data_IF_349105743259
#
_entry.id   IF_349105743259
#
_cell.length_a   1.000
_cell.length_b   1.000
_cell.length_c   1.000
_cell.angle_alpha   90.00
_cell.angle_beta   90.00
_cell.angle_gamma   90.00
#
_symmetry.space_group_name_H-M   'P 1'
#
loop_
_entity.id
_entity.type
_entity.pdbx_description
1 polymer ?
#
# COMPACT_ATOMS: atom_id res chain seq x y z
N UNK A 1 14.17 35.26 -4.57
CA UNK A 1 14.14 34.01 -4.28
C UNK A 1 12.04 34.17 -4.02
N UNK A 2 11.82 32.78 -4.70
CA UNK A 2 10.21 32.48 -4.84
C UNK A 2 10.71 32.06 -3.12
N UNK A 3 9.88 32.77 -2.01
CA UNK A 3 9.85 32.08 -0.46
C UNK A 3 8.72 30.94 -0.14
N UNK A 4 8.69 30.23 -1.67
CA UNK A 4 7.75 29.28 -1.66
C UNK A 4 8.75 28.02 -2.25
N UNK A 5 8.21 26.43 -1.75
CA UNK A 5 8.57 25.18 -2.52
C UNK A 5 7.34 24.79 -2.44
N UNK A 6 7.12 24.08 -3.71
CA UNK A 6 5.56 23.08 -4.51
C UNK A 6 6.09 21.56 -4.01
N UNK A 7 5.40 20.71 -4.02
CA UNK A 7 5.68 19.14 -3.31
C UNK A 7 3.97 19.16 -4.11
N UNK A 8 4.40 18.08 -4.99
CA UNK A 8 3.67 16.88 -5.90
C UNK A 8 3.04 15.81 -5.07
N UNK A 9 3.27 14.74 -4.66
CA UNK A 9 2.86 13.89 -3.70
C UNK A 9 2.08 12.59 -4.91
N UNK A 10 2.76 11.76 -5.49
CA UNK A 10 2.14 10.34 -6.12
C UNK A 10 1.79 8.87 -5.38
N UNK A 11 1.36 8.41 -5.34
CA UNK A 11 1.00 7.14 -4.90
C UNK A 11 0.75 6.43 -6.02
N UNK A 12 2.10 5.41 -7.00
CA UNK A 12 2.01 4.72 -8.43
C UNK A 12 1.89 3.38 -8.40
N UNK A 13 2.82 2.50 -7.28
CA UNK A 13 2.59 1.03 -7.29
C UNK A 13 2.99 0.46 -5.66
N UNK A 14 2.96 -0.70 -5.04
CA UNK A 14 2.96 -1.44 -3.72
C UNK A 14 4.59 -1.03 -3.57
N UNK A 15 5.25 -1.55 -4.91
CA UNK A 15 6.90 -1.43 -4.65
C UNK A 15 7.67 -0.72 -6.13
N UNK A 16 8.69 0.19 -5.68
CA UNK A 16 9.75 0.30 -6.91
C UNK A 16 11.11 -0.05 -6.41
N UNK A 17 11.63 -0.67 -7.33
CA UNK A 17 12.86 -0.95 -7.29
C UNK A 17 14.25 -0.06 -7.68
N UNK A 18 14.17 0.95 -6.25
CA UNK A 18 15.51 2.22 -6.84
C UNK A 18 16.48 1.81 -7.40
N UNK A 19 16.93 0.52 -7.28
CA UNK A 19 18.58 0.12 -8.17
C UNK A 19 18.12 -0.37 -9.46
N UNK A 20 17.18 -0.45 -10.18
CA UNK A 20 17.34 -0.39 -11.41
C UNK A 20 17.03 0.80 -11.89
N UNK A 21 16.40 2.01 -11.28
CA UNK A 21 16.67 3.43 -11.62
C UNK A 21 17.62 3.79 -11.69
N UNK A 22 18.35 3.93 -10.15
CA UNK A 22 19.82 4.46 -9.82
C UNK A 22 20.88 3.58 -11.20
N UNK A 23 20.76 2.64 -11.55
CA UNK A 23 21.89 1.95 -12.67
C UNK A 23 21.87 2.80 -14.01
N UNK A 24 20.79 2.89 -14.03
CA UNK A 24 20.14 3.63 -15.54
C UNK A 24 20.27 5.26 -15.41
N UNK A 25 20.34 5.63 -14.03
CA UNK A 25 20.77 7.13 -13.71
C UNK A 25 22.14 7.26 -13.80
N UNK A 26 23.07 5.80 -14.10
CA UNK A 26 24.55 6.37 -13.62
C UNK A 26 24.25 6.47 -12.38
N UNK A 27 23.84 6.54 -11.04
CA UNK A 27 24.12 6.71 -9.74
C UNK A 27 25.12 5.61 -8.65
N UNK A 28 26.10 5.84 -8.72
CA UNK A 28 27.01 4.69 -8.37
C UNK A 28 26.53 4.46 -6.78
N UNK A 29 25.11 4.55 -6.39
CA UNK A 29 24.87 3.99 -5.01
C UNK A 29 23.56 3.09 -4.63
N UNK A 30 24.15 1.83 -3.63
CA UNK A 30 23.13 0.82 -3.70
C UNK A 30 21.63 1.40 -3.25
N UNK A 31 20.80 1.55 -3.08
CA UNK A 31 19.09 2.04 -2.28
C UNK A 31 18.94 1.09 -1.15
N UNK A 32 19.04 1.86 0.42
CA UNK A 32 17.90 0.47 1.10
C UNK A 32 16.23 1.07 0.82
N UNK A 33 15.30 0.87 1.68
CA UNK A 33 14.12 0.98 1.65
C UNK A 33 13.73 1.90 2.42
N UNK A 34 14.65 2.71 3.69
CA UNK A 34 14.75 4.14 3.96
C UNK A 34 14.96 5.28 3.38
N UNK A 35 15.49 4.95 2.18
CA UNK A 35 16.26 6.09 1.59
C UNK A 35 15.50 6.50 0.34
N UNK A 36 15.12 7.91 0.13
CA UNK A 36 14.86 8.16 -1.60
C UNK A 36 15.86 8.25 -2.31
N UNK A 37 15.73 7.69 -3.79
CA UNK A 37 16.51 7.92 -5.17
C UNK A 37 15.97 9.37 -5.37
N UNK A 38 16.95 10.35 -5.40
CA UNK A 38 16.85 11.71 -5.56
C UNK A 38 16.87 12.32 -6.92
N UNK A 39 16.51 11.93 -7.71
CA UNK A 39 16.65 12.74 -9.16
C UNK A 39 16.68 14.46 -9.11
N UNK A 40 17.91 15.02 -9.62
CA UNK A 40 17.96 16.48 -9.66
C UNK A 40 19.12 16.43 -10.96
N UNK A 41 18.82 17.85 -11.01
CA UNK A 41 20.06 18.32 -11.85
C UNK A 41 20.01 17.66 -13.28
N UNK A 42 21.30 16.83 -13.62
CA UNK A 42 21.52 16.49 -15.11
C UNK A 42 21.21 15.41 -15.14
N UNK A 43 20.61 14.45 -13.53
CA UNK A 43 19.98 13.54 -13.85
C UNK A 43 18.09 13.53 -15.03
N UNK A 44 17.89 14.75 -13.89
CA UNK A 44 16.47 15.19 -14.79
C UNK A 44 16.69 15.85 -16.06
N UNK A 45 17.60 16.34 -16.34
CA UNK A 45 18.10 16.82 -17.93
C UNK A 45 17.93 15.71 -18.89
N UNK A 46 18.84 14.73 -18.47
CA UNK A 46 18.70 13.79 -19.18
C UNK A 46 16.94 13.39 -19.42
N UNK A 47 16.61 12.70 -18.16
CA UNK A 47 15.19 11.89 -18.73
C UNK A 47 13.88 13.20 -19.41
N UNK A 48 13.94 14.88 -19.37
CA UNK A 48 13.11 15.61 -19.48
C UNK A 48 13.55 15.71 -21.14
N UNK A 49 15.04 15.70 -21.03
CA UNK A 49 15.95 16.43 -22.89
C UNK A 49 15.61 17.66 -22.90
N UNK A 50 15.53 18.03 -21.62
CA UNK A 50 15.41 19.42 -22.13
C UNK A 50 16.38 20.43 -20.69
N UNK A 51 17.09 21.23 -20.69
CA UNK A 51 17.44 21.75 -19.52
C UNK A 51 16.16 22.21 -18.43
N UNK A 52 16.58 22.45 -17.01
CA UNK A 52 15.82 22.73 -15.91
C UNK A 52 15.89 24.51 -15.97
N UNK A 53 14.28 24.41 -15.58
CA UNK A 53 13.79 25.97 -15.93
C UNK A 53 14.16 26.22 -14.08
N UNK A 54 13.97 25.82 -13.13
CA UNK A 54 14.49 25.68 -11.70
C UNK A 54 15.15 25.05 -11.14
N UNK A 55 16.57 25.13 -10.99
CA UNK A 55 17.80 24.61 -9.79
C UNK A 55 17.27 23.90 -8.74
N UNK A 56 16.22 23.89 -7.85
CA UNK A 56 15.91 23.38 -7.08
C UNK A 56 14.57 22.17 -7.72
N UNK A 57 13.97 22.31 -8.65
CA UNK A 57 13.53 21.26 -9.31
C UNK A 57 14.21 19.87 -9.29
N UNK A 58 13.91 18.79 -8.33
CA UNK A 58 13.79 17.41 -7.57
C UNK A 58 12.23 16.19 -7.66
N UNK A 59 12.85 14.97 -8.06
CA UNK A 59 12.49 14.26 -8.00
C UNK A 59 12.66 13.41 -6.91
N UNK A 60 11.93 13.02 -6.13
CA UNK A 60 12.30 11.80 -4.70
C UNK A 60 11.21 10.62 -5.14
N UNK A 61 12.53 9.55 -5.71
CA UNK A 61 11.61 8.12 -5.55
C UNK A 61 11.52 7.31 -4.72
N UNK A 62 10.28 6.83 -3.93
CA UNK A 62 10.50 5.56 -2.75
C UNK A 62 9.81 4.44 -3.15
N UNK A 63 10.94 3.61 -2.31
CA UNK A 63 11.00 2.11 -2.44
C UNK A 63 9.67 1.89 -2.26
N UNK A 64 8.88 2.25 -1.53
CA UNK A 64 7.24 2.05 -1.44
C UNK A 64 6.02 2.03 -2.15
N UNK A 65 6.78 2.57 -3.62
CA UNK A 65 5.94 2.97 -4.80
C UNK A 65 5.45 3.84 -4.70
N UNK A 66 5.52 5.37 -4.59
CA UNK A 66 5.36 6.83 -4.30
C UNK A 66 6.74 7.76 -4.59
N UNK A 67 5.69 8.76 -5.29
CA UNK A 67 7.01 9.67 -5.97
C UNK A 67 6.76 10.85 -5.63
N UNK A 68 7.63 12.14 -5.57
CA UNK A 68 7.40 13.56 -4.99
C UNK A 68 8.81 14.49 -5.97
N UNK A 69 7.21 15.27 -6.71
CA UNK A 69 7.69 15.83 -8.05
C UNK A 69 7.93 17.42 -6.90
N UNK A 70 8.92 17.77 -6.53
CA UNK A 70 9.43 19.49 -5.90
C UNK A 70 9.63 20.48 -7.13
N UNK A 71 8.95 21.25 -6.92
CA UNK A 71 9.22 22.08 -7.55
C UNK A 71 8.82 22.05 -9.79
N UNK A 72 7.97 20.92 -9.80
CA UNK A 72 7.31 20.85 -11.07
C UNK A 72 6.15 21.66 -10.87
N UNK A 73 6.14 22.87 -12.22
CA UNK A 73 5.03 23.51 -12.37
C UNK A 73 4.52 23.26 -13.78
N UNK A 74 5.55 22.14 -14.60
CA UNK A 74 4.79 22.21 -15.92
C UNK A 74 4.48 20.40 -15.61
N UNK A 75 2.86 20.28 -16.33
CA UNK A 75 2.46 18.59 -15.79
C UNK A 75 3.14 17.88 -17.28
N UNK A 76 3.68 18.20 -18.71
CA UNK A 76 4.62 17.48 -18.71
C UNK A 76 5.74 16.83 -18.51
N UNK A 77 6.42 17.80 -18.15
CA UNK A 77 7.48 16.69 -17.14
C UNK A 77 7.74 15.65 -16.00
N UNK A 78 5.91 16.30 -15.26
CA UNK A 78 5.61 15.42 -13.94
C UNK A 78 5.41 13.91 -14.83
N UNK A 79 4.33 13.62 -16.25
CA UNK A 79 4.13 12.95 -17.19
C UNK A 79 5.30 12.16 -18.13
N UNK A 80 6.37 13.10 -18.55
CA UNK A 80 7.89 12.20 -18.61
C UNK A 80 8.09 11.65 -17.75
N UNK A 81 8.69 11.73 -16.52
CA UNK A 81 9.22 11.08 -15.64
C UNK A 81 8.65 10.07 -15.10
N UNK A 82 7.33 10.30 -15.27
CA UNK A 82 6.04 9.01 -14.80
C UNK A 82 5.88 8.02 -15.72
N UNK A 83 6.24 8.19 -17.26
CA UNK A 83 6.32 7.29 -18.41
C UNK A 83 7.92 6.44 -18.39
N UNK A 84 8.51 7.61 -17.62
CA UNK A 84 10.12 7.38 -17.18
C UNK A 84 10.27 5.84 -15.83
N UNK A 85 9.58 6.18 -15.22
CA UNK A 85 9.31 5.05 -14.09
C UNK A 85 8.21 3.88 -14.30
N UNK A 86 7.59 4.09 -15.25
CA UNK A 86 7.04 3.51 -15.60
C UNK A 86 7.69 2.09 -16.67
N UNK A 87 9.03 2.41 -17.43
CA UNK A 87 9.38 1.40 -18.11
C UNK A 87 9.99 0.50 -16.85
N UNK A 88 10.62 0.58 -15.45
CA UNK A 88 10.71 -0.51 -14.67
C UNK A 88 9.43 -1.22 -13.78
N UNK A 89 8.52 -0.28 -13.58
CA UNK A 89 7.28 -0.65 -13.08
C UNK A 89 5.67 -1.02 -14.17
N UNK A 90 6.26 -1.80 -15.17
CA UNK A 90 5.02 -1.68 -15.95
C UNK A 90 3.69 -1.68 -15.51
N UNK A 91 3.55 -2.22 -14.23
CA UNK A 91 1.63 -2.12 -13.36
C UNK A 91 1.51 -0.75 -12.89
N UNK A 92 1.78 0.10 -12.90
CA UNK A 92 1.74 1.55 -12.88
C UNK A 92 0.69 1.97 -14.12
N UNK A 93 -0.61 2.45 -13.55
CA UNK A 93 -1.36 3.40 -13.88
C UNK A 93 -1.55 4.58 -14.14
N UNK A 94 -1.14 4.86 -15.15
CA UNK A 94 -0.73 6.52 -15.53
C UNK A 94 -2.33 7.19 -15.85
N UNK A 95 -2.86 6.05 -16.10
CA UNK A 95 -4.47 6.79 -16.10
C UNK A 95 -5.06 7.78 -15.10
N UNK A 96 -4.84 6.61 -14.12
CA UNK A 96 -5.73 7.46 -12.49
C UNK A 96 -4.48 7.65 -11.82
N UNK A 97 -3.14 7.98 -11.99
CA UNK A 97 -2.21 8.58 -11.59
C UNK A 97 -2.72 9.78 -10.18
N UNK A 98 -3.53 10.43 -10.54
CA UNK A 98 -3.91 11.37 -8.87
C UNK A 98 -4.80 10.84 -8.55
N UNK A 99 -5.24 9.41 -8.31
CA UNK A 99 -6.39 8.85 -7.31
C UNK A 99 -5.92 9.14 -5.69
N UNK A 100 -4.10 9.07 -5.79
CA UNK A 100 -4.02 8.98 -4.77
C UNK A 100 -2.34 10.18 -4.46
N UNK A 101 -3.12 11.20 -4.74
CA UNK A 101 -2.02 12.78 -4.56
C UNK A 101 -2.65 13.52 -3.47
N UNK A 102 -1.74 14.18 -3.46
CA UNK A 102 -1.51 15.41 -2.53
C UNK A 102 -0.45 16.65 -3.00
N UNK A 103 -1.36 17.93 -3.10
CA UNK A 103 -0.56 19.19 -3.64
C UNK A 103 -0.10 19.79 -2.00
N UNK A 104 1.26 19.96 -2.02
CA UNK A 104 1.57 21.05 -0.76
C UNK A 104 2.35 21.65 -0.88
N UNK A 105 3.01 22.61 -0.04
CA UNK A 105 3.98 23.84 -0.03
C UNK A 105 4.87 24.05 1.29
N UNK A 106 5.73 24.48 1.24
CA UNK A 106 6.84 25.06 2.64
C UNK A 106 7.10 26.45 2.11
N UNK A 107 6.70 27.42 2.73
CA UNK A 107 6.62 28.81 2.53
C UNK A 107 7.69 29.27 3.97
N UNK A 108 8.31 30.34 3.78
CA UNK A 108 9.26 30.53 4.65
C UNK A 108 8.90 32.04 4.96
N UNK A 109 8.63 32.41 6.09
CA UNK A 109 7.94 33.87 6.61
C UNK A 109 8.49 34.38 8.23
N UNK A 110 7.76 34.65 8.56
CA UNK A 110 8.41 35.57 9.76
C UNK A 110 7.68 34.58 10.71
N UNK A 111 7.39 33.82 11.31
CA UNK A 111 6.87 32.93 12.47
C UNK A 111 7.55 32.57 13.94
N UNK A 112 6.63 32.68 14.91
CA UNK A 112 7.23 32.65 16.17
C UNK A 112 7.82 30.57 15.78
N UNK A 113 6.57 29.70 15.65
CA UNK A 113 6.61 28.67 15.19
C UNK A 113 5.85 27.91 14.20
N UNK A 114 6.47 27.09 13.86
CA UNK A 114 6.15 26.22 12.50
C UNK A 114 4.67 26.09 12.93
N UNK A 115 4.32 26.57 11.61
CA UNK A 115 2.60 26.23 11.31
C UNK A 115 1.94 25.19 10.56
N UNK A 116 1.46 24.06 10.72
CA UNK A 116 1.16 23.52 9.75
C UNK A 116 -0.54 23.30 9.43
N UNK A 117 -0.98 23.36 7.88
CA UNK A 117 -2.04 22.73 7.76
C UNK A 117 -2.11 21.87 6.68
N UNK A 118 -3.49 21.79 6.03
CA UNK A 118 -3.48 20.95 4.74
C UNK A 118 -2.37 20.97 3.85
N UNK A 119 -2.54 22.19 3.45
CA UNK A 119 -1.82 22.77 2.36
C UNK A 119 -0.18 23.23 1.97
N UNK A 120 -0.40 23.65 3.27
CA UNK A 120 1.39 24.33 3.31
C UNK A 120 1.97 24.16 5.42
N UNK A 121 3.04 24.19 4.97
CA UNK A 121 4.35 24.45 6.22
C UNK A 121 5.02 25.65 5.84
N UNK A 122 4.75 26.52 7.47
CA UNK A 122 5.65 27.71 7.06
C UNK A 122 7.04 27.30 8.28
N UNK A 123 7.74 27.85 7.91
CA UNK A 123 9.22 27.97 8.52
C UNK A 123 10.04 29.48 8.68
N UNK A 124 10.73 29.33 10.00
CA UNK A 124 11.37 30.52 10.06
C UNK A 124 12.20 30.84 8.95
N UNK A 125 12.91 29.81 8.78
CA UNK A 125 14.79 30.27 8.00
C UNK A 125 14.27 28.53 7.02
N UNK A 126 15.06 28.77 6.20
CA UNK A 126 15.05 27.11 5.07
C UNK A 126 16.37 27.01 5.30
N UNK A 127 16.11 25.67 5.47
CA UNK A 127 17.12 24.52 5.64
C UNK A 127 17.18 23.44 4.99
N UNK A 128 18.34 22.86 4.37
CA UNK A 128 18.57 22.22 3.14
C UNK A 128 17.82 20.50 3.89
N UNK A 129 17.35 20.33 4.57
CA UNK A 129 16.79 19.04 5.06
C UNK A 129 15.01 19.36 5.07
N UNK A 130 14.37 20.53 4.60
CA UNK A 130 13.14 20.37 4.46
C UNK A 130 12.82 19.56 3.27
N UNK A 131 13.47 19.56 2.47
CA UNK A 131 12.57 19.35 1.18
C UNK A 131 12.41 17.17 0.87
N UNK A 132 13.44 17.61 1.85
CA UNK A 132 13.80 15.42 1.68
C UNK A 132 12.24 15.17 2.81
N UNK A 133 12.65 15.50 4.09
CA UNK A 133 11.61 15.66 4.87
C UNK A 133 10.32 15.67 4.77
N UNK A 134 9.97 16.67 3.84
CA UNK A 134 8.37 17.18 3.88
C UNK A 134 7.59 15.92 2.58
N UNK A 135 8.71 15.89 1.68
CA UNK A 135 8.61 14.78 0.67
C UNK A 135 8.71 13.31 1.13
N UNK A 136 9.35 13.00 2.32
CA UNK A 136 9.16 11.33 2.77
C UNK A 136 7.79 11.58 3.76
N UNK A 137 7.41 12.47 4.25
CA UNK A 137 6.16 12.75 5.13
C UNK A 137 5.08 12.38 4.19
N UNK A 138 4.72 13.42 2.51
CA UNK A 138 3.79 12.62 1.68
C UNK A 138 3.95 12.00 1.07
N UNK A 139 5.07 11.30 0.65
CA UNK A 139 4.91 9.70 0.27
C UNK A 139 4.65 8.78 1.18
N UNK A 140 4.58 8.98 2.66
CA UNK A 140 4.37 8.05 3.49
C UNK A 140 2.94 8.26 3.41
N UNK A 141 2.07 9.34 3.37
CA UNK A 141 0.65 9.94 3.32
C UNK A 141 -0.29 9.95 2.31
N UNK A 142 0.44 9.44 1.33
CA UNK A 142 -0.33 9.06 -0.28
C UNK A 142 -0.31 7.67 -0.61
N UNK A 143 1.03 6.77 0.19
CA UNK A 143 0.95 5.81 0.03
C UNK A 143 -0.03 4.77 0.80
N UNK A 144 0.25 5.67 2.22
CA UNK A 144 -1.14 5.08 3.32
C UNK A 144 -2.47 5.32 2.72
N UNK A 145 -3.03 6.11 1.78
CA UNK A 145 -4.02 6.17 1.27
C UNK A 145 -4.67 5.15 0.60
N UNK A 146 -3.95 5.07 0.01
CA UNK A 146 -3.70 4.11 -1.34
C UNK A 146 -4.05 2.54 -1.05
N UNK A 147 -3.31 2.47 0.19
CA UNK A 147 -3.39 0.95 1.24
C UNK A 147 -4.45 0.70 1.93
N UNK A 148 -5.07 2.01 2.44
CA UNK A 148 -6.61 1.94 2.97
C UNK A 148 -7.26 1.69 1.85
N UNK A 149 -7.21 2.57 0.66
CA UNK A 149 -8.72 2.08 0.33
C UNK A 149 -8.29 0.80 -0.42
N UNK A 150 -7.05 0.19 -0.97
CA UNK A 150 -7.14 -1.43 -1.35
C UNK A 150 -7.63 -1.99 0.11
N UNK A 151 -7.72 -1.97 1.33
CA UNK A 151 -7.95 -2.46 2.52
C UNK A 151 -9.90 -2.58 2.33
N UNK A 152 -9.97 -1.65 1.86
CA UNK A 152 -11.76 -1.29 1.53
C UNK A 152 -12.41 -2.41 0.44
N UNK A 153 -11.45 -2.45 -0.18
CA UNK A 153 -11.94 -3.34 -1.69
C UNK A 153 -12.18 -4.61 -0.77
N UNK A 154 -11.07 -5.66 -0.22
CA UNK A 154 -11.17 -6.52 0.41
C UNK A 154 -12.46 -6.57 1.60
N UNK A 155 -12.45 -5.49 2.32
CA UNK A 155 -13.82 -5.17 3.46
C UNK A 155 -14.74 -5.27 2.61
N UNK A 156 -15.84 -5.05 1.41
CA UNK A 156 -16.45 -5.19 0.70
C UNK A 156 -17.11 -6.65 0.41
N UNK A 157 -15.64 -7.31 -0.19
CA UNK A 157 -15.56 -9.01 -0.50
C UNK A 157 -16.15 -9.98 0.61
N UNK A 158 -15.34 -9.49 1.69
CA UNK A 158 -16.09 -10.33 3.06
C UNK A 158 -17.71 -10.01 3.31
N UNK A 159 -17.58 -8.63 3.53
CA UNK A 159 -18.94 -8.65 3.45
C UNK A 159 -20.23 -9.18 3.24
N UNK A 160 -20.29 -9.12 1.47
CA UNK A 160 -20.70 -9.97 0.96
C UNK A 160 -20.47 -11.61 1.30
N UNK A 161 -19.66 -12.30 1.70
CA UNK A 161 -19.35 -13.79 2.44
C UNK A 161 -20.19 -13.50 3.63
N UNK A 162 -20.08 -12.32 4.49
CA UNK A 162 -20.83 -13.05 5.68
C UNK A 162 -22.67 -12.75 5.45
N UNK A 163 -23.00 -11.57 4.68
CA UNK A 163 -24.37 -11.56 3.77
C UNK A 163 -24.77 -12.73 3.43
N UNK A 164 -24.08 -13.94 2.89
CA UNK A 164 -24.60 -15.13 2.38
C UNK A 164 -24.92 -16.23 3.68
N UNK A 165 -23.62 -16.35 4.67
CA UNK A 165 -23.47 -16.89 5.78
C UNK A 165 -24.95 -16.70 6.39
N UNK A 166 -25.43 -15.28 6.72
CA UNK A 166 -26.47 -14.92 7.22
C UNK A 166 -27.81 -15.44 6.55
N UNK A 167 -27.94 -15.61 5.46
CA UNK A 167 -28.85 -15.83 4.28
C UNK A 167 -28.81 -17.83 4.69
N UNK A 168 -28.03 -18.33 5.40
CA UNK A 168 -28.11 -19.50 5.46
C UNK A 168 -27.01 -20.18 4.51
N UNK A 169 -26.50 -19.55 3.66
CA UNK A 169 -26.18 -20.34 2.37
C UNK A 169 -24.25 -20.87 2.66
N UNK A 170 -24.60 -21.46 3.52
CA UNK A 170 -23.27 -22.38 4.63
C UNK A 170 -22.15 -22.69 3.57
N UNK A 171 -22.30 -22.94 2.32
CA UNK A 171 -21.59 -23.48 1.54
C UNK A 171 -20.51 -22.09 0.91
N UNK A 172 -19.75 -21.67 1.68
CA UNK A 172 -18.07 -21.01 0.31
C UNK A 172 -17.65 -21.76 -0.57
N UNK A 173 -17.33 -21.15 -1.30
CA UNK A 173 -16.90 -21.62 -2.68
C UNK A 173 -14.92 -21.47 -2.21
N UNK A 174 -14.29 -23.21 -2.30
CA UNK A 174 -13.06 -22.58 -1.92
C UNK A 174 -12.09 -21.60 -2.61
N UNK A 175 -12.38 -21.76 -4.06
CA UNK A 175 -12.05 -20.77 -4.82
C UNK A 175 -12.41 -19.17 -4.21
N UNK A 176 -13.22 -18.97 -3.98
CA UNK A 176 -13.96 -17.31 -3.40
C UNK A 176 -13.43 -17.08 -2.06
N UNK A 177 -13.15 -18.00 -1.58
CA UNK A 177 -12.39 -18.18 0.17
C UNK A 177 -10.74 -18.35 -0.12
N UNK A 178 -10.13 -18.91 -0.58
CA UNK A 178 -8.53 -18.96 -1.37
C UNK A 178 -8.03 -17.46 -2.45
N UNK A 179 -9.37 -16.76 -2.82
CA UNK A 179 -9.19 -15.95 -3.63
C UNK A 179 -8.70 -14.21 -2.42
N UNK A 180 -10.01 -14.83 -1.66
CA UNK A 180 -10.05 -13.05 -0.34
C UNK A 180 -8.86 -13.75 0.64
N UNK A 181 -8.94 -14.71 1.13
CA UNK A 181 -7.42 -14.81 2.13
C UNK A 181 -6.33 -15.06 1.59
N UNK A 182 -5.69 -14.95 0.13
CA UNK A 182 -4.70 -14.36 -0.64
C UNK A 182 -4.88 -12.95 -0.97
N UNK A 183 -5.89 -12.33 -1.05
CA UNK A 183 -5.76 -10.17 -1.10
C UNK A 183 -5.57 -10.10 0.68
N UNK A 184 -6.23 -10.92 1.36
CA UNK A 184 -5.86 -9.84 2.42
C UNK A 184 -4.03 -10.66 2.96
N UNK A 185 -3.53 -11.41 2.18
CA UNK A 185 -2.25 -12.13 2.78
C UNK A 185 -1.54 -11.14 1.89
N UNK A 186 -1.89 -10.95 1.05
CA UNK A 186 -1.21 -9.65 0.17
C UNK A 186 -1.34 -8.52 0.37
N UNK A 187 -2.14 -7.72 0.91
CA UNK A 187 -2.30 -6.63 1.98
C UNK A 187 -1.85 -6.82 2.69
N UNK A 188 -1.21 -7.62 3.99
CA UNK A 188 -0.30 -7.65 5.18
C UNK A 188 0.76 -7.60 4.84
N UNK A 189 1.48 -8.27 3.22
CA UNK A 189 2.67 -8.03 2.61
C UNK A 189 2.66 -6.82 1.93
N UNK A 190 2.13 -6.07 1.80
CA UNK A 190 2.38 -4.92 1.25
C UNK A 190 2.58 -4.04 2.51
N UNK A 191 1.68 -4.25 3.85
CA UNK A 191 1.85 -3.05 5.08
C UNK A 191 3.01 -3.44 5.56
N UNK A 192 3.61 -4.88 5.62
CA UNK A 192 4.94 -4.86 6.36
C UNK A 192 6.08 -3.87 5.85
N UNK A 193 5.53 -3.64 4.54
CA UNK A 193 6.55 -2.46 3.67
C UNK A 193 6.79 -1.06 4.83
N UNK A 194 5.32 -0.57 5.13
CA UNK A 194 5.55 0.24 6.25
C UNK A 194 6.47 0.30 7.41
N UNK A 195 6.34 -1.15 7.80
CA UNK A 195 6.77 -1.56 9.11
C UNK A 195 8.22 -1.46 9.16
N UNK A 196 9.02 -1.66 8.04
CA UNK A 196 10.33 -1.18 7.31
C UNK A 196 10.60 0.47 7.03
N UNK A 197 9.20 1.24 7.04
CA UNK A 197 9.60 2.90 7.08
C UNK A 197 9.53 3.66 7.82
N UNK A 198 8.40 2.89 9.19
CA UNK A 198 8.41 3.97 10.19
C UNK A 198 9.87 4.72 10.85
N UNK A 199 10.98 4.05 10.52
CA UNK A 199 12.08 4.29 10.97
C UNK A 199 12.26 5.76 10.58
N UNK A 200 12.46 6.92 11.29
CA UNK A 200 12.96 8.47 11.23
C UNK A 200 14.11 7.84 10.32
N UNK A 201 13.90 9.22 8.73
CA UNK A 201 15.10 9.16 8.50
C UNK A 201 16.49 9.75 8.39
N UNK A 202 17.63 9.30 7.99
CA UNK A 202 18.73 9.12 8.70
C UNK A 202 19.30 10.96 8.94
N UNK A 203 19.06 11.32 8.06
CA UNK A 203 19.18 13.02 8.15
C UNK A 203 18.57 13.43 9.34
N UNK A 204 17.91 12.69 10.55
CA UNK A 204 17.03 13.70 11.46
C UNK A 204 18.03 12.99 12.88
N UNK A 205 19.01 11.86 12.50
CA UNK A 205 19.95 11.56 13.44
C UNK A 205 20.92 12.62 13.67
N UNK A 206 21.24 13.09 12.39
CA UNK A 206 22.51 14.46 12.57
C UNK A 206 22.00 15.81 12.95
N UNK A 207 20.72 15.91 12.97
CA UNK A 207 20.20 17.45 13.45
C UNK A 207 19.01 17.04 14.03
N UNK A 208 19.13 17.54 15.23
CA UNK A 208 17.73 18.06 16.35
C UNK A 208 16.88 18.53 15.66
N UNK A 209 16.91 19.65 14.84
CA UNK A 209 15.89 20.57 13.81
C UNK A 209 14.94 19.76 13.34
N UNK A 210 15.92 18.96 12.83
CA UNK A 210 15.40 17.87 11.48
C UNK A 210 14.42 17.03 12.22
N UNK A 211 14.61 15.98 13.23
CA UNK A 211 13.77 15.46 13.52
C UNK A 211 12.76 15.92 14.23
N UNK A 212 12.83 17.14 15.12
CA UNK A 212 11.74 17.76 15.43
C UNK A 212 10.94 17.78 14.69
N UNK A 213 11.50 18.71 13.34
CA UNK A 213 10.22 18.51 12.42
C UNK A 213 9.54 17.58 11.77
N UNK A 214 10.60 16.46 11.89
CA UNK A 214 9.59 15.40 11.23
C UNK A 214 8.26 14.91 12.18
N UNK A 215 8.80 15.12 13.18
CA UNK A 215 7.95 14.51 14.41
C UNK A 215 6.86 15.25 14.01
N UNK A 216 6.70 16.38 13.95
CA UNK A 216 5.53 17.42 14.04
C UNK A 216 4.94 17.03 13.05
N UNK A 217 5.58 17.00 11.85
CA UNK A 217 4.87 16.69 10.30
C UNK A 217 4.09 15.08 10.57
N UNK A 218 5.41 14.47 10.90
CA UNK A 218 4.29 12.88 11.28
C UNK A 218 3.28 12.74 12.34
N UNK A 219 3.29 13.37 13.18
CA UNK A 219 2.14 14.16 14.08
C UNK A 219 0.80 14.24 13.29
N UNK A 220 1.01 15.69 12.69
CA UNK A 220 0.20 16.55 11.79
C UNK A 220 -0.45 15.41 10.59
N UNK A 221 -0.06 14.17 9.97
CA UNK A 221 -0.29 13.81 9.14
C UNK A 221 -1.01 12.14 9.64
N UNK A 222 -1.10 12.55 10.95
CA UNK A 222 -1.54 11.45 11.69
C UNK A 222 -0.78 10.01 11.29
N UNK A 223 0.34 9.99 10.47
CA UNK A 223 0.79 8.60 9.91
C UNK A 223 0.90 7.70 10.96
N UNK A 224 1.46 7.80 12.03
CA UNK A 224 1.42 6.05 13.25
C UNK A 224 0.10 5.99 13.17
N UNK A 225 -0.78 6.88 13.73
CA UNK A 225 -2.27 6.07 13.95
C UNK A 225 -2.67 5.69 12.76
N UNK A 226 -2.91 5.97 11.69
CA UNK A 226 -3.46 5.46 10.37
C UNK A 226 -2.96 4.53 10.32
N UNK A 227 -1.51 3.89 10.19
CA UNK A 227 -0.73 2.77 10.47
C UNK A 227 -1.10 1.25 11.49
N UNK A 228 -1.47 2.21 12.61
CA UNK A 228 -2.07 1.10 13.51
C UNK A 228 -3.80 0.89 13.24
N UNK A 229 -4.42 1.78 12.69
CA UNK A 229 -5.72 1.36 12.44
C UNK A 229 -5.92 0.52 10.97
N UNK A 230 -4.68 0.83 10.13
CA UNK A 230 -4.46 -0.16 9.26
C UNK A 230 -4.16 -1.77 9.09
N UNK A 231 -3.04 -1.80 10.25
CA UNK A 231 -2.70 -2.77 11.23
C UNK A 231 -3.85 -3.73 11.64
N UNK A 232 -4.40 -2.91 12.66
CA UNK A 232 -5.98 -3.53 13.19
C UNK A 232 -6.94 -4.09 12.31
N UNK A 233 -7.12 -3.20 11.11
CA UNK A 233 -8.30 -3.68 10.72
C UNK A 233 -7.95 -4.97 9.64
N UNK A 234 -7.01 -4.80 9.39
CA UNK A 234 -6.31 -6.55 8.15
C UNK A 234 -6.05 -7.22 9.53
N UNK A 235 -5.85 -7.55 10.69
CA UNK A 235 -5.56 -8.43 11.13
C UNK A 235 -7.36 -9.12 12.15
N UNK A 236 -7.89 -7.93 12.00
CA UNK A 236 -9.52 -8.59 12.23
C UNK A 236 -10.27 -9.00 11.40
N UNK A 237 -9.59 -8.61 9.68
CA UNK A 237 -10.20 -9.48 8.61
C UNK A 237 -9.64 -10.97 8.39
N UNK A 238 -8.12 -10.88 8.97
CA UNK A 238 -7.70 -12.18 9.16
C UNK A 238 -8.47 -13.43 9.84
N UNK A 239 -8.60 -12.46 11.34
CA UNK A 239 -9.36 -13.59 12.19
C UNK A 239 -10.98 -14.30 12.14
N UNK A 240 -11.57 -12.94 10.90
CA UNK A 240 -13.17 -13.25 10.27
C UNK A 240 -12.83 -14.60 9.17
N UNK A 241 -11.77 -14.32 8.32
CA UNK A 241 -11.35 -15.36 7.27
C UNK A 241 -11.09 -16.82 7.95
N UNK A 242 -10.59 -17.12 9.16
CA UNK A 242 -10.18 -18.18 9.98
C UNK A 242 -11.38 -18.76 9.99
N UNK A 243 -12.64 -18.14 10.80
CA UNK A 243 -14.07 -18.21 11.29
C UNK A 243 -14.46 -18.73 9.86
N UNK A 244 -14.42 -18.61 8.60
CA UNK A 244 -14.73 -18.55 7.30
C UNK A 244 -14.41 -20.15 7.03
N UNK A 245 -12.79 -20.06 7.19
CA UNK A 245 -12.27 -21.41 6.99
C UNK A 245 -12.88 -23.05 7.92
N UNK A 246 -12.88 -22.15 9.32
CA UNK A 246 -12.92 -23.29 9.98
C UNK A 246 -14.77 -23.62 9.75
N UNK A 247 -15.54 -22.93 9.38
CA UNK A 247 -17.20 -22.86 9.35
C UNK A 247 -17.13 -24.15 7.95
N UNK A 248 -16.02 -23.49 6.95
CA UNK A 248 -16.15 -24.36 5.74
C UNK A 248 -15.25 -26.12 5.78
N UNK A 249 -14.44 -26.09 6.86
CA UNK A 249 -14.18 -27.44 7.14
C UNK A 249 -15.17 -28.09 7.71
N UNK A 250 -15.78 -27.40 8.67
CA UNK A 250 -16.65 -28.25 9.83
C UNK A 250 -17.92 -28.94 8.30
N UNK A 251 -18.19 -28.36 7.45
CA UNK A 251 -19.62 -28.60 6.53
C UNK A 251 -19.13 -29.94 5.33
N UNK A 252 -18.23 -29.69 5.19
CA UNK A 252 -17.62 -30.45 4.75
C UNK A 252 -16.91 -31.94 5.19
N UNK A 253 -16.56 -31.76 6.81
CA UNK A 253 -17.04 -33.15 7.83
C UNK A 253 -18.21 -33.69 7.45
N UNK A 254 -19.66 -32.81 7.86
CA UNK A 254 -20.71 -33.30 7.58
C UNK A 254 -20.74 -34.00 6.31
N UNK A 255 -20.76 -33.10 4.99
CA UNK A 255 -21.07 -34.22 4.19
C UNK A 255 -20.18 -35.42 3.94
N UNK A 256 -19.23 -35.56 4.55
CA UNK A 256 -18.02 -37.10 4.47
C UNK A 256 -19.14 -38.14 5.35
N UNK A 257 -19.20 -37.46 7.07
CA UNK A 257 -19.87 -38.06 7.51
C UNK A 257 -22.01 -38.79 6.98
N UNK A 258 -22.62 -38.06 6.18
CA UNK A 258 -23.47 -38.28 5.76
C UNK A 258 -23.42 -39.30 4.42
N UNK A 259 -21.92 -39.37 4.01
CA UNK A 259 -21.73 -40.23 2.65
C UNK A 259 -21.65 -41.49 3.72
N UNK A 260 -21.23 -41.34 4.68
CA UNK A 260 -20.82 -43.05 5.55
C UNK A 260 -22.08 -43.74 5.90
N UNK A 261 -23.11 -42.52 6.74
CA UNK A 261 -24.37 -43.29 7.07
C UNK A 261 -24.90 -43.63 6.20
N UNK A 262 -25.01 -42.81 4.62
CA UNK A 262 -26.09 -43.73 3.39
C UNK A 262 -25.32 -44.49 3.10
N UNK A 263 -23.75 -45.21 2.97
CA UNK A 263 -23.36 -45.70 2.87
C UNK A 263 -23.64 -47.33 3.80
N UNK A 264 -23.90 -46.97 5.45
CA UNK A 264 -23.98 -48.41 5.80
C UNK A 264 -25.26 -49.02 5.82
N UNK A 265 -26.60 -47.48 5.82
CA UNK A 265 -28.13 -47.69 5.22
C UNK A 265 -28.30 -48.68 3.99
N UNK A 266 -27.46 -48.27 3.01
CA UNK A 266 -27.79 -49.00 2.08
C UNK A 266 -27.09 -50.63 1.86
N UNK A 267 -26.30 -51.08 2.66
CA UNK A 267 -25.33 -52.22 3.28
C UNK A 267 -26.73 -52.84 4.24
N UNK A 268 -26.94 -52.23 5.02
CA UNK A 268 -28.53 -52.40 6.10
C UNK A 268 -29.82 -53.34 4.97
N UNK A 269 -29.96 -52.56 4.34
CA UNK A 269 -31.30 -52.53 3.37
C UNK A 269 -30.67 -54.05 2.75
N UNK A 270 -29.50 -54.10 1.89
CA UNK A 270 -29.46 -54.77 1.05
C UNK A 270 -28.88 -56.62 1.52
N UNK A 271 -28.72 -56.04 2.76
CA UNK A 271 -28.49 -57.34 3.51
C UNK A 271 -30.17 -58.04 4.25
N UNK A 272 -31.09 -57.20 4.50
CA UNK A 272 -32.70 -57.14 4.64
C UNK A 272 -33.24 -57.57 3.34
N UNK A 273 -32.75 -57.31 2.45
CA UNK A 273 -33.49 -58.13 1.00
C UNK A 273 -32.95 -59.80 0.76
N UNK A 274 -31.39 -59.27 0.90
CA UNK A 274 -31.11 -60.93 0.93
C UNK A 274 -31.44 -61.43 1.76
N UNK A 275 -32.09 -62.20 3.03
CA UNK A 275 -32.62 -62.77 4.06
C UNK A 275 -34.17 -62.90 3.51
N UNK A 276 -35.06 -61.90 3.28
CA UNK A 276 -36.33 -62.00 2.85
C UNK A 276 -36.01 -62.35 1.68
N UNK A 277 -35.29 -63.35 0.85
CA UNK A 277 -35.14 -64.00 -0.50
C UNK A 277 -35.35 -63.20 -2.04
N UNK A 278 -35.50 -61.84 -1.77
CA UNK A 278 -35.58 -60.93 -2.89
C UNK A 278 -34.36 -61.09 -3.59
N UNK A 279 -33.07 -61.33 -3.26
CA UNK A 279 -32.10 -60.59 -3.99
C UNK A 279 -31.16 -62.47 -3.40
N UNK A 280 -30.41 -62.67 -5.05
CA UNK A 280 -30.01 -64.06 -4.80
C UNK A 280 -29.39 -64.18 -4.20
N UNK A 281 -28.54 -64.94 -3.38
CA UNK A 281 -27.31 -65.28 -2.27
C UNK A 281 -26.09 -64.75 -3.12
N UNK A 282 -24.85 -64.55 -3.74
CA UNK A 282 -24.07 -65.19 -4.07
C UNK A 282 -23.22 -65.67 -3.17
#
# INVERSE_FOLDING_TARGET
MENKITFKALALTNEIDLNKIAIQCGIPKKYTWEQPLILRNKTLEKIYRTKLEDDLQQVMIFSFGSAVFVNHARSDQIKVCLNFIQTFEPEIDLVNVNRYSDDYSLHIGEIDRINLTDEYVVVKEYEYFFPELISTVLAKSVALERTEEQLGVIQDSLEHMIDRLEKGKLRIGNKELAQTTAKVVRHEYNTLAYIMILDKPELTWTHSSASEFYDKMVDFFELNDRYKILKSKTDILYHILEGFSNISHSIRGLFVEWIVVILIVIEVLLTLLQILGWLPSH
#
